data_IF_486017761677
#
_entry.id   IF_486017761677
#
_cell.length_a   1.000
_cell.length_b   1.000
_cell.length_c   1.000
_cell.angle_alpha   90.00
_cell.angle_beta   90.00
_cell.angle_gamma   90.00
#
_symmetry.space_group_name_H-M   'P 1'
#
loop_
_entity.id
_entity.type
_entity.pdbx_description
1 polymer ?
#
# COMPACT_ATOMS: atom_id res chain seq x y z
N UNK A 1 9.06 50.62 -1.90
CA UNK A 1 7.96 50.23 -2.97
C UNK A 1 7.52 48.84 -2.03
N UNK A 2 6.67 49.35 -1.60
CA UNK A 2 5.65 47.60 -0.98
C UNK A 2 4.89 47.39 -2.06
N UNK A 3 4.85 45.91 -2.40
CA UNK A 3 4.00 45.26 -2.42
C UNK A 3 2.78 44.43 -1.98
N UNK A 4 1.73 45.09 -1.85
CA UNK A 4 0.49 44.78 -1.93
C UNK A 4 -0.03 43.97 -2.08
N UNK A 5 0.43 41.98 -1.72
CA UNK A 5 -0.28 41.32 -2.11
C UNK A 5 -1.25 40.98 -1.95
N UNK A 6 -2.20 41.28 -2.89
CA UNK A 6 -4.08 41.24 -2.63
C UNK A 6 -4.45 40.01 -3.05
N UNK A 7 -5.21 39.57 -2.07
CA UNK A 7 -5.73 38.14 -2.10
C UNK A 7 -6.45 37.44 -3.54
N UNK A 8 -7.18 38.73 -4.48
CA UNK A 8 -7.55 38.54 -5.53
C UNK A 8 -6.60 38.47 -6.30
N UNK A 9 -5.36 38.89 -6.61
CA UNK A 9 -4.08 38.38 -7.15
C UNK A 9 -3.60 36.82 -7.45
N UNK A 10 -3.49 36.40 -6.04
CA UNK A 10 -3.32 34.99 -5.80
C UNK A 10 -4.35 33.69 -6.35
N UNK A 11 -5.59 34.33 -6.61
CA UNK A 11 -6.39 33.28 -6.95
C UNK A 11 -6.05 33.41 -8.61
N UNK A 12 -5.99 34.88 -8.93
CA UNK A 12 -5.60 34.98 -10.66
C UNK A 12 -4.09 34.03 -11.23
N UNK A 13 -3.79 33.84 -10.31
CA UNK A 13 -2.20 33.04 -10.54
C UNK A 13 -1.79 31.65 -9.65
N UNK A 14 -2.86 31.30 -9.35
CA UNK A 14 -3.34 30.21 -8.80
C UNK A 14 -4.01 28.75 -10.38
N UNK A 15 -4.68 29.89 -10.69
CA UNK A 15 -5.86 29.05 -11.83
C UNK A 15 -4.62 29.16 -13.24
N UNK A 16 -3.59 29.65 -13.42
CA UNK A 16 -2.69 29.87 -14.47
C UNK A 16 -1.59 28.03 -14.51
N UNK A 17 -1.35 28.06 -12.96
CA UNK A 17 -0.72 26.43 -13.15
C UNK A 17 -0.97 25.25 -12.90
N UNK A 18 -1.99 25.36 -13.31
CA UNK A 18 -3.44 23.74 -13.15
C UNK A 18 -3.17 23.36 -14.77
N UNK A 19 -2.05 23.94 -15.62
CA UNK A 19 -2.40 22.92 -17.00
C UNK A 19 -0.93 23.10 -17.57
N UNK A 20 -0.01 22.01 -16.84
CA UNK A 20 1.12 21.29 -17.10
C UNK A 20 1.75 20.41 -16.52
N UNK A 21 0.97 19.57 -16.21
CA UNK A 21 1.76 17.71 -15.97
C UNK A 21 0.68 17.09 -16.00
N UNK A 22 0.82 16.94 -17.04
CA UNK A 22 0.18 15.47 -17.63
C UNK A 22 1.63 14.61 -17.85
N UNK A 23 1.93 14.10 -16.91
CA UNK A 23 3.10 12.92 -17.13
C UNK A 23 4.26 12.76 -15.91
N UNK A 24 3.85 13.16 -14.71
CA UNK A 24 4.63 12.69 -13.54
C UNK A 24 3.73 13.00 -12.44
N UNK A 25 3.69 11.67 -11.80
CA UNK A 25 2.83 11.38 -10.19
C UNK A 25 3.71 12.06 -9.16
N UNK A 26 3.24 13.16 -9.38
CA UNK A 26 3.38 14.42 -8.29
C UNK A 26 1.86 14.87 -7.82
N UNK A 27 1.11 14.20 -7.56
CA UNK A 27 -0.07 14.91 -6.54
C UNK A 27 0.68 13.97 -4.88
N UNK A 28 1.71 14.48 -4.30
CA UNK A 28 1.85 15.27 -3.19
C UNK A 28 0.36 15.69 -2.32
N UNK A 29 -0.42 15.24 -1.82
CA UNK A 29 -1.16 15.64 -1.68
C UNK A 29 -0.79 17.17 -0.70
N UNK A 30 -1.00 18.08 -0.03
CA UNK A 30 -0.69 18.83 1.23
C UNK A 30 -1.69 18.03 2.06
N UNK A 31 -0.99 17.43 3.31
CA UNK A 31 -1.59 16.80 4.40
C UNK A 31 -0.57 15.06 4.51
N UNK A 32 -0.17 15.12 3.66
CA UNK A 32 0.92 13.46 4.21
C UNK A 32 1.49 13.55 5.37
N UNK A 33 1.49 13.01 6.23
CA UNK A 33 1.82 12.64 7.67
C UNK A 33 3.24 12.50 7.36
N UNK A 34 4.83 12.70 7.47
CA UNK A 34 6.08 13.03 7.52
C UNK A 34 6.52 11.23 7.38
N UNK A 35 5.70 10.48 7.90
CA UNK A 35 5.52 9.01 8.16
C UNK A 35 5.22 8.19 7.87
N UNK A 36 3.90 8.97 7.06
CA UNK A 36 2.95 8.17 6.49
C UNK A 36 3.02 8.32 4.96
N UNK A 37 3.58 7.25 4.36
CA UNK A 37 3.52 7.53 2.83
C UNK A 37 2.15 6.70 1.80
N UNK A 38 1.50 7.14 0.74
CA UNK A 38 0.15 6.46 0.49
C UNK A 38 0.64 6.68 -1.06
N UNK A 39 0.37 5.63 -2.06
CA UNK A 39 0.78 5.03 -3.10
C UNK A 39 -0.07 4.56 -3.86
N UNK A 40 -0.54 4.41 -5.13
CA UNK A 40 -1.28 3.22 -6.24
C UNK A 40 0.13 1.92 -6.46
N UNK A 41 -0.59 1.22 -7.16
CA UNK A 41 0.36 0.16 -8.00
C UNK A 41 1.63 0.79 -8.72
N UNK A 42 2.64 0.13 -9.06
CA UNK A 42 3.39 0.98 -9.37
C UNK A 42 4.54 2.27 -8.60
N UNK A 43 4.31 2.90 -7.87
CA UNK A 43 4.44 3.60 -6.71
C UNK A 43 5.74 3.45 -6.06
N UNK A 44 6.87 4.04 -6.10
CA UNK A 44 7.40 3.92 -5.60
C UNK A 44 7.36 4.77 -4.02
N UNK A 45 7.79 4.43 -3.07
CA UNK A 45 7.22 5.01 -1.38
C UNK A 45 8.63 5.04 -0.71
N UNK A 46 8.73 6.67 -0.19
CA UNK A 46 10.02 6.88 0.08
C UNK A 46 10.26 7.13 1.79
N UNK A 47 10.72 6.05 2.81
CA UNK A 47 10.38 6.03 3.92
C UNK A 47 11.72 5.01 4.64
N UNK A 48 12.36 5.31 5.05
CA UNK A 48 13.49 4.65 5.58
C UNK A 48 14.17 3.55 4.53
N UNK A 49 13.46 3.88 3.46
CA UNK A 49 14.09 2.96 2.70
C UNK A 49 13.38 3.57 1.09
N UNK A 50 13.32 2.55 -0.17
CA UNK A 50 12.36 3.32 -1.13
C UNK A 50 11.69 1.92 -1.25
N UNK A 51 10.58 1.59 -1.29
CA UNK A 51 9.62 0.42 -1.30
C UNK A 51 8.44 0.60 -2.41
N UNK A 52 8.57 -0.50 -3.52
CA UNK A 52 7.69 -0.28 -4.63
C UNK A 52 6.93 -1.60 -4.66
N UNK A 53 5.12 -1.17 -4.67
CA UNK A 53 4.41 -2.39 -5.00
C UNK A 53 4.23 -2.23 -6.73
N UNK A 54 5.56 -3.37 -7.34
CA UNK A 54 4.96 -3.43 -8.89
C UNK A 54 4.00 -3.71 -9.20
N UNK A 55 3.31 -5.25 -8.92
CA UNK A 55 2.13 -5.41 -9.35
C UNK A 55 1.72 -6.35 -8.27
N UNK A 56 -0.22 -6.32 -8.07
CA UNK A 56 -0.65 -6.81 -7.96
C UNK A 56 -1.81 -7.56 -8.55
N UNK A 57 -2.27 -9.22 -8.12
CA UNK A 57 -3.44 -9.76 -8.88
C UNK A 57 -3.66 -10.07 -7.75
N UNK A 58 -5.30 -10.77 -8.37
CA UNK A 58 -6.07 -11.33 -7.46
C UNK A 58 -6.64 -12.65 -8.37
N UNK A 59 -5.93 -14.22 -7.96
CA UNK A 59 -6.31 -15.37 -8.31
C UNK A 59 -8.41 -15.53 -7.93
N UNK A 60 -8.62 -16.40 -8.98
CA UNK A 60 -9.92 -16.50 -8.58
C UNK A 60 -11.27 -14.84 -8.91
N UNK A 61 -12.21 -14.98 -9.03
CA UNK A 61 -13.19 -13.93 -9.38
C UNK A 61 -13.49 -13.35 -8.20
N UNK A 62 -13.46 -11.94 -8.33
CA UNK A 62 -14.09 -11.29 -6.93
C UNK A 62 -15.84 -11.29 -6.81
N UNK A 63 -16.54 -11.80 -5.62
CA UNK A 63 -17.60 -12.52 -4.88
C UNK A 63 -17.25 -14.30 -5.31
N UNK A 64 -16.36 -14.52 -5.78
CA UNK A 64 -16.20 -16.28 -5.56
C UNK A 64 -15.96 -16.30 -3.82
N UNK A 65 -16.08 -18.01 -3.31
CA UNK A 65 -16.01 -18.13 -2.11
C UNK A 65 -15.06 -17.67 -0.73
N UNK A 66 -14.89 -17.01 -0.14
CA UNK A 66 -13.12 -16.11 0.46
C UNK A 66 -12.23 -17.74 -0.25
N UNK A 67 -12.33 -18.40 0.36
CA UNK A 67 -11.35 -20.00 0.30
C UNK A 67 -10.61 -20.13 -1.19
N UNK A 68 -11.64 -19.22 -2.32
CA UNK A 68 -10.97 -19.75 -3.35
C UNK A 68 -10.19 -18.37 -3.86
N UNK A 69 -10.16 -17.06 -3.05
CA UNK A 69 -9.56 -16.12 -3.52
C UNK A 69 -7.80 -16.03 -2.59
N UNK A 70 -7.37 -15.60 -3.59
CA UNK A 70 -5.43 -14.99 -3.38
C UNK A 70 -5.34 -14.03 -4.02
N UNK A 71 -5.01 -13.08 -2.86
CA UNK A 71 -4.23 -11.56 -3.21
C UNK A 71 -2.38 -12.20 -3.39
N UNK A 72 -1.92 -11.97 -4.54
CA UNK A 72 -0.56 -12.17 -4.72
C UNK A 72 0.08 -10.14 -4.85
N UNK A 73 0.79 -10.11 -4.25
CA UNK A 73 1.72 -8.67 -4.66
C UNK A 73 3.63 -8.63 -5.02
N UNK A 74 3.55 -8.07 -6.38
CA UNK A 74 4.99 -8.61 -5.89
C UNK A 74 5.55 -6.85 -5.79
N UNK A 75 6.93 -6.70 -5.13
CA UNK A 75 7.60 -5.91 -3.92
C UNK A 75 9.12 -5.78 -4.50
N UNK A 76 9.26 -4.67 -4.69
CA UNK A 76 11.01 -4.39 -4.61
C UNK A 76 11.24 -3.19 -3.37
N UNK A 77 12.11 -3.61 -2.46
CA UNK A 77 12.28 -3.35 -1.23
C UNK A 77 13.64 -3.43 -1.37
N UNK A 78 13.97 -2.09 -1.39
CA UNK A 78 15.31 -0.69 -1.42
C UNK A 78 15.78 -0.34 -0.24
N UNK A 79 17.08 -1.63 0.68
CA UNK A 79 17.21 -0.08 1.91
C UNK A 79 17.88 1.23 1.21
N UNK A 80 17.79 1.67 2.45
CA UNK A 80 18.48 2.95 2.16
C UNK A 80 19.11 3.63 3.35
N UNK A 81 19.04 3.50 4.84
CA UNK A 81 19.28 2.98 5.76
C UNK A 81 20.44 2.90 5.93
N UNK A 82 21.79 3.08 6.56
CA UNK A 82 22.45 2.34 7.17
C UNK A 82 22.53 1.31 8.75
N UNK A 83 21.35 1.81 8.76
CA UNK A 83 20.38 0.48 9.80
C UNK A 83 19.78 0.19 9.22
N UNK A 84 20.76 -1.39 9.20
CA UNK A 84 19.58 -2.79 8.13
C UNK A 84 17.93 -2.68 8.78
N UNK A 85 17.19 -2.97 7.35
CA UNK A 85 15.88 -3.69 8.11
C UNK A 85 15.52 -4.69 7.81
N UNK A 86 14.69 -5.26 8.81
CA UNK A 86 14.22 -6.72 9.07
C UNK A 86 12.52 -6.39 8.08
N UNK A 87 13.07 -7.56 7.30
CA UNK A 87 11.70 -7.67 5.97
C UNK A 87 11.17 -9.39 6.37
N UNK A 88 10.10 -9.41 6.90
CA UNK A 88 9.03 -10.30 7.07
C UNK A 88 7.90 -9.88 6.90
N UNK A 89 7.01 -11.31 7.02
CA UNK A 89 5.61 -11.25 6.56
C UNK A 89 5.01 -9.75 8.01
N UNK A 90 5.27 -9.94 9.28
CA UNK A 90 5.16 -9.05 10.23
C UNK A 90 5.04 -7.91 9.96
N UNK A 91 5.97 -7.46 9.09
CA UNK A 91 5.75 -5.96 8.41
C UNK A 91 4.45 -5.59 7.77
N UNK A 92 3.86 -6.38 7.10
CA UNK A 92 2.99 -6.03 6.36
C UNK A 92 1.50 -6.72 7.01
N UNK A 93 0.49 -5.94 6.36
CA UNK A 93 -0.85 -5.89 6.91
C UNK A 93 -2.10 -5.72 5.12
N UNK A 94 -2.42 -6.20 5.31
CA UNK A 94 -3.69 -6.19 4.54
C UNK A 94 -4.75 -5.59 4.96
N UNK A 95 -5.69 -4.56 4.53
CA UNK A 95 -6.92 -4.22 4.94
C UNK A 95 -8.01 -4.08 3.31
N UNK A 96 -8.89 -4.91 3.76
CA UNK A 96 -10.16 -4.83 2.56
C UNK A 96 -11.54 -4.10 3.16
N UNK A 97 -11.78 -2.75 3.03
CA UNK A 97 -12.29 -1.75 3.05
C UNK A 97 -13.67 -1.92 1.83
N UNK A 98 -14.85 -2.70 2.30
CA UNK A 98 -15.79 -2.97 1.47
C UNK A 98 -16.64 -1.56 1.02
N UNK A 99 -16.71 -1.69 -0.27
CA UNK A 99 -17.81 -0.70 -0.93
C UNK A 99 -19.50 -0.15 -0.31
N UNK A 100 -19.92 -1.35 0.47
CA UNK A 100 -21.38 -1.44 1.23
C UNK A 100 -20.37 -0.76 2.91
N UNK A 101 -20.67 0.65 3.08
CA UNK A 101 -20.27 1.00 4.08
C UNK A 101 -20.92 0.33 5.27
N UNK A 102 -21.80 -0.52 5.39
CA UNK A 102 -22.46 -1.54 6.34
C UNK A 102 -21.44 -2.34 7.17
N UNK A 103 -20.45 -2.77 5.80
CA UNK A 103 -19.84 -3.57 6.25
C UNK A 103 -18.52 -3.28 6.91
N UNK A 104 -18.16 -4.18 8.02
CA UNK A 104 -17.26 -3.95 8.78
C UNK A 104 -15.58 -4.05 7.89
N UNK A 105 -14.60 -3.37 7.58
CA UNK A 105 -13.59 -3.67 7.53
C UNK A 105 -12.87 -5.02 7.92
N UNK A 106 -11.84 -5.75 6.88
CA UNK A 106 -11.48 -7.19 7.42
C UNK A 106 -10.00 -6.84 7.02
N UNK A 107 -9.15 -7.21 8.36
CA UNK A 107 -7.59 -7.20 7.90
C UNK A 107 -6.97 -8.55 8.26
N UNK A 108 -6.08 -8.36 7.39
CA UNK A 108 -5.54 -9.69 6.95
C UNK A 108 -3.95 -9.43 7.86
N UNK A 109 -3.18 -10.31 8.02
CA UNK A 109 -1.85 -10.27 8.90
C UNK A 109 -1.36 -11.41 8.91
N UNK A 110 -0.17 -11.23 9.40
CA UNK A 110 1.06 -12.54 9.88
C UNK A 110 0.51 -14.15 10.87
N UNK A 111 0.07 -13.36 11.72
CA UNK A 111 -0.80 -14.29 12.80
C UNK A 111 -2.27 -14.63 13.02
N UNK A 112 -3.07 -13.78 11.86
CA UNK A 112 -4.09 -14.51 11.67
C UNK A 112 -4.81 -15.88 12.23
N UNK A 113 -5.13 -16.31 13.24
CA UNK A 113 -5.45 -17.53 14.09
C UNK A 113 -7.19 -17.75 13.98
N UNK A 114 -7.60 -16.58 13.10
CA UNK A 114 -9.21 -16.84 13.37
C UNK A 114 -9.71 -17.97 12.49
N UNK A 115 -9.15 -18.31 11.26
CA UNK A 115 -9.22 -19.27 10.19
C UNK A 115 -9.49 -17.85 8.52
N UNK A 116 -9.22 -16.89 9.05
CA UNK A 116 -8.93 -15.93 7.62
C UNK A 116 -7.69 -16.13 7.50
N UNK A 117 -7.39 -15.88 6.34
CA UNK A 117 -6.13 -15.91 5.28
C UNK A 117 -5.04 -15.20 6.15
N UNK A 118 -3.81 -15.65 5.82
CA UNK A 118 -2.54 -15.14 7.02
C UNK A 118 -2.25 -14.25 5.78
N UNK A 119 -1.19 -13.25 6.39
CA UNK A 119 -0.30 -12.91 5.28
C UNK A 119 1.49 -13.24 5.15
N UNK A 120 1.96 -13.82 3.99
CA UNK A 120 3.05 -14.72 3.99
C UNK A 120 4.01 -14.24 2.59
N UNK A 121 4.80 -14.20 2.68
CA UNK A 121 6.06 -13.65 1.79
C UNK A 121 6.79 -14.86 1.25
N UNK A 122 7.29 -15.06 0.52
CA UNK A 122 8.53 -15.85 -0.80
C UNK A 122 9.44 -15.58 -0.03
N UNK A 123 10.05 -14.52 0.00
CA UNK A 123 11.47 -14.42 0.40
C UNK A 123 11.49 -13.32 1.98
N UNK A 124 12.14 -13.52 2.80
CA UNK A 124 12.51 -12.75 3.99
C UNK A 124 13.33 -12.01 4.19
N UNK A 125 14.80 -10.97 4.76
CA UNK A 125 15.11 -10.84 4.79
C UNK A 125 15.92 -10.41 6.46
N UNK A 126 16.27 -10.60 7.12
CA UNK A 126 16.69 -9.90 8.73
C UNK A 126 17.27 -9.21 8.34
N UNK A 127 17.91 -8.65 7.79
CA UNK A 127 18.87 -7.46 7.16
C UNK A 127 18.96 -6.73 6.41
N UNK A 128 18.01 -6.38 5.68
CA UNK A 128 18.19 -5.44 4.46
C UNK A 128 19.06 -4.10 4.70
N UNK A 129 19.98 -4.30 3.93
CA UNK A 129 21.78 -3.19 4.10
C UNK A 129 20.98 -2.48 3.03
N UNK A 130 21.95 -1.19 3.63
CA UNK A 130 21.76 0.10 2.47
C UNK A 130 22.54 -0.38 1.49
N UNK A 131 21.08 0.01 0.37
CA UNK A 131 21.48 -0.29 -1.11
C UNK A 131 21.37 -1.63 -1.35
N UNK A 132 21.15 -2.39 -0.87
CA UNK A 132 20.44 -3.95 -1.11
C UNK A 132 19.26 -3.72 -1.52
N UNK A 133 18.99 -4.88 -2.30
CA UNK A 133 17.33 -4.69 -2.90
C UNK A 133 16.69 -6.21 -2.59
N UNK A 134 15.47 -6.64 -2.05
CA UNK A 134 14.89 -7.27 -1.62
C UNK A 134 13.62 -7.45 -3.15
N UNK A 135 13.42 -8.55 -3.57
CA UNK A 135 12.72 -8.67 -4.09
C UNK A 135 11.27 -9.85 -4.01
N UNK A 136 10.37 -9.50 -3.60
CA UNK A 136 9.54 -10.92 -1.99
C UNK A 136 7.81 -10.02 -2.77
N UNK A 137 7.09 -11.83 -3.05
CA UNK A 137 5.99 -11.70 -3.31
C UNK A 137 4.78 -11.70 -1.75
N UNK A 138 4.55 -10.52 -1.47
CA UNK A 138 3.37 -11.05 -0.54
C UNK A 138 2.16 -11.78 -0.87
N UNK A 139 1.25 -12.63 0.13
CA UNK A 139 0.54 -13.93 -0.58
C UNK A 139 -0.66 -13.27 1.17
N UNK A 140 -1.71 -13.08 0.50
CA UNK A 140 -2.63 -13.65 1.51
C UNK A 140 -3.99 -14.34 0.85
N UNK A 141 -3.84 -15.54 1.30
CA UNK A 141 -4.94 -16.61 0.91
C UNK A 141 -6.50 -16.57 1.64
N UNK A 142 -7.77 -17.00 0.86
CA UNK A 142 -8.95 -16.65 1.61
C UNK A 142 -9.13 -15.55 1.66
N UNK A 143 -8.76 -14.43 0.78
CA UNK A 143 -8.84 -13.22 1.35
C UNK A 143 -10.87 -13.16 0.72
N UNK A 144 -11.60 -12.32 1.41
CA UNK A 144 -12.68 -11.66 1.16
C UNK A 144 -12.82 -10.59 0.54
N UNK A 145 -13.07 -10.69 -1.15
CA UNK A 145 -13.53 -9.49 -1.73
C UNK A 145 -14.88 -9.27 -2.97
N UNK A 146 -14.91 -7.82 -2.96
CA UNK A 146 -16.37 -7.78 -3.98
C UNK A 146 -15.91 -6.38 -5.06
N UNK A 147 -16.42 -6.95 -5.89
CA UNK A 147 -16.56 -5.54 -6.66
C UNK A 147 -16.74 -4.29 -6.49
N UNK A 148 -15.56 -3.89 -6.46
CA UNK A 148 -15.67 -1.87 -6.16
C UNK A 148 -15.44 -2.34 -4.47
N UNK A 149 -14.88 -3.06 -4.00
CA UNK A 149 -13.86 -3.07 -2.50
C UNK A 149 -12.67 -2.26 -2.80
N UNK A 150 -12.21 -1.73 -1.89
CA UNK A 150 -10.85 -1.24 -1.76
C UNK A 150 -9.74 -2.22 -0.95
N UNK A 151 -8.63 -2.58 -1.40
CA UNK A 151 -7.69 -3.63 -0.75
C UNK A 151 -6.57 -1.99 -0.55
N UNK A 152 -6.14 -2.26 0.90
CA UNK A 152 -4.83 -1.24 1.07
C UNK A 152 -3.95 -2.21 1.87
N UNK A 153 -2.43 -2.77 0.76
CA UNK A 153 -1.71 -3.14 1.27
C UNK A 153 -0.68 -1.97 2.32
N UNK A 154 -0.79 -2.01 3.30
CA UNK A 154 0.32 -1.56 4.19
C UNK A 154 1.55 -2.17 5.15
N UNK A 155 2.96 -1.29 4.91
CA UNK A 155 3.96 -1.70 4.90
C UNK A 155 4.41 -1.12 6.42
N UNK A 156 5.18 -1.51 7.27
CA UNK A 156 5.89 -1.18 8.15
C UNK A 156 7.60 -1.51 8.22
N UNK A 157 8.03 -0.39 8.08
CA UNK A 157 9.48 -1.09 7.70
C UNK A 157 10.69 -1.40 9.16
N UNK A 158 9.68 -0.93 10.26
CA UNK A 158 10.10 -1.05 11.49
C UNK A 158 9.17 -1.71 12.42
N UNK A 159 8.26 -3.02 12.13
CA UNK A 159 7.13 -3.23 13.36
C UNK A 159 7.77 -3.39 14.66
N UNK A 160 6.73 -2.94 15.32
CA UNK A 160 6.93 -3.64 16.87
C UNK A 160 6.12 -4.30 17.37
N UNK A 161 6.54 -5.29 17.77
CA UNK A 161 5.72 -6.43 18.21
C UNK A 161 5.34 -6.25 19.84
N UNK A 162 4.05 -6.26 20.28
CA UNK A 162 4.39 -6.23 21.48
C UNK A 162 3.37 -7.60 22.00
N UNK A 163 3.32 -7.56 22.97
CA UNK A 163 2.36 -9.05 23.80
C UNK A 163 1.59 -9.48 23.02
N UNK A 164 1.11 -10.12 22.19
CA UNK A 164 -0.12 -10.67 21.59
C UNK A 164 -0.63 -9.92 20.67
N UNK A 165 -0.37 -8.29 20.31
CA UNK A 165 -0.69 -7.65 19.31
C UNK A 165 0.65 -7.34 18.74
N UNK A 166 0.40 -6.96 17.12
CA UNK A 166 1.36 -6.13 16.75
C UNK A 166 1.12 -4.84 16.66
N UNK A 167 2.12 -3.82 17.64
CA UNK A 167 2.02 -2.56 17.60
C UNK A 167 2.60 -1.90 16.73
N UNK A 168 2.58 -1.10 15.53
CA UNK A 168 3.30 -0.80 14.22
C UNK A 168 3.64 0.62 15.00
N UNK A 169 4.86 0.83 14.29
CA UNK A 169 5.11 2.54 14.34
C UNK A 169 4.28 3.64 13.55
N UNK A 170 3.98 4.38 13.87
CA UNK A 170 3.44 5.57 12.68
C UNK A 170 4.13 5.47 11.64
N UNK A 171 5.30 4.98 11.54
CA UNK A 171 6.48 5.04 9.97
C UNK A 171 5.59 4.21 9.40
N UNK A 172 4.88 4.24 8.02
CA UNK A 172 3.93 3.07 7.30
C UNK A 172 4.15 3.69 6.07
N UNK A 173 4.01 3.16 4.74
CA UNK A 173 3.78 3.10 3.65
C UNK A 173 2.74 2.02 3.25
N UNK A 174 1.64 3.11 2.50
CA UNK A 174 -0.01 2.02 2.06
C UNK A 174 0.31 2.28 0.61
N UNK A 175 -0.03 1.47 0.09
CA UNK A 175 -0.54 1.12 -1.40
C UNK A 175 -2.25 0.93 -1.79
N UNK A 176 -2.80 1.72 -2.49
CA UNK A 176 -4.49 1.54 -2.26
C UNK A 176 -4.51 0.92 -3.80
N UNK A 177 -5.39 0.05 -3.76
CA UNK A 177 -6.11 -0.56 -5.08
C UNK A 177 -7.38 -1.01 -5.22
N UNK A 178 -8.19 -0.86 -6.08
CA UNK A 178 -9.56 -1.40 -6.51
C UNK A 178 -10.29 -2.24 -6.92
N UNK A 179 -11.38 -2.91 -6.74
CA UNK A 179 -11.36 -4.54 -7.01
C UNK A 179 -12.37 -4.28 -7.74
N UNK A 180 -12.44 -4.69 -9.65
CA UNK A 180 -13.28 -4.19 -10.38
C UNK A 180 -13.05 -5.77 -11.33
N UNK A 181 -14.05 -5.97 -10.84
CA UNK A 181 -14.63 -7.11 -11.81
C UNK A 181 -15.13 -6.97 -13.07
N UNK A 182 -15.02 -5.62 -14.02
CA UNK A 182 -14.96 -5.57 -15.31
C UNK A 182 -14.08 -5.45 -16.04
N UNK A 183 -12.38 -5.26 -15.20
CA UNK A 183 -11.21 -5.29 -15.90
C UNK A 183 -10.51 -6.28 -15.60
N UNK A 184 -10.94 -7.55 -16.56
CA UNK A 184 -9.89 -8.84 -16.58
C UNK A 184 -8.70 -8.36 -17.87
N UNK A 185 -7.33 -8.21 -16.65
CA UNK A 185 -6.36 -8.63 -17.76
C UNK A 185 -5.34 -9.63 -17.17
N UNK A 186 -5.39 -11.12 -17.87
CA UNK A 186 -4.57 -12.32 -17.26
C UNK A 186 -4.49 -11.76 -15.70
N UNK A 187 -6.44 -12.34 -15.38
CA UNK A 187 -6.77 -12.72 -13.92
C UNK A 187 -6.73 -11.52 -12.79
N UNK A 188 -6.20 -10.31 -13.53
CA UNK A 188 -6.00 -9.41 -12.40
C UNK A 188 -7.45 -8.45 -12.36
N UNK A 189 -7.67 -8.23 -11.15
CA UNK A 189 -9.48 -7.44 -11.19
C UNK A 189 -9.42 -6.48 -10.30
N UNK A 190 -7.94 -6.03 -10.56
CA UNK A 190 -7.21 -4.58 -9.91
C UNK A 190 -7.08 -3.22 -10.79
N UNK A 191 -7.73 -2.38 -9.89
CA UNK A 191 -6.82 -0.85 -10.50
C UNK A 191 -6.13 -0.03 -9.63
#
# INVERSE_FOLDING_TARGET
MSLEFNRRSFLKYSAAAAVAVAGSSLLVGCGEDEYQKTGKIGSTLKLMGAFTLESASLASSPNATAADNTLTCKFNLKGTSKLGLPIGPANFQVEVTPKDSSKTVTTYHANNTDGTGGVSLSKSDNYLEKDETLETELKVTNISVADGDTIQVKFWPRPQASEGTQAYTRAFCTWKMTVDSTVTTGNTYLK
#
